data_IF_646259328813
#
_entry.id   IF_646259328813
#
_cell.length_a   1.000
_cell.length_b   1.000
_cell.length_c   1.000
_cell.angle_alpha   90.00
_cell.angle_beta   90.00
_cell.angle_gamma   90.00
#
_symmetry.space_group_name_H-M   'P 1'
#
loop_
_entity.id
_entity.type
_entity.pdbx_description
1 polymer ?
#
# COMPACT_ATOMS: atom_id res chain seq x y z
N UNK A 1 -18.49 -6.86 -54.81
CA UNK A 1 -17.26 -7.01 -54.61
C UNK A 1 -16.84 -7.10 -53.32
N UNK A 2 -16.97 -8.21 -52.63
CA UNK A 2 -16.34 -8.32 -51.57
C UNK A 2 -15.36 -8.31 -50.85
N UNK A 3 -15.54 -8.63 -49.83
CA UNK A 3 -14.20 -8.53 -48.82
C UNK A 3 -13.10 -7.23 -48.19
N UNK A 4 -13.39 -7.04 -47.65
CA UNK A 4 -12.65 -6.49 -46.17
C UNK A 4 -13.11 -6.31 -44.88
N UNK A 5 -13.79 -7.18 -44.16
CA UNK A 5 -13.73 -7.25 -43.16
C UNK A 5 -12.83 -8.30 -41.86
N UNK A 6 -11.90 -7.10 -42.18
CA UNK A 6 -10.36 -8.10 -41.58
C UNK A 6 -11.52 -7.86 -40.25
N UNK A 7 -12.04 -9.33 -39.55
CA UNK A 7 -12.15 -9.65 -38.03
C UNK A 7 -10.91 -8.57 -37.38
N UNK A 8 -11.38 -7.65 -36.41
CA UNK A 8 -10.35 -7.50 -35.19
C UNK A 8 -10.37 -8.51 -34.31
N UNK A 9 -9.85 -9.35 -34.58
CA UNK A 9 -9.14 -10.10 -33.39
C UNK A 9 -8.94 -9.51 -32.35
N UNK A 10 -10.28 -9.57 -30.97
CA UNK A 10 -10.32 -9.10 -30.41
C UNK A 10 -8.85 -9.69 -28.77
N UNK A 11 -8.31 -8.93 -29.00
CA UNK A 11 -6.69 -9.05 -28.06
C UNK A 11 -7.08 -9.69 -26.76
N UNK A 12 -6.84 -10.21 -26.18
CA UNK A 12 -7.36 -10.53 -24.44
C UNK A 12 -6.63 -9.99 -24.22
N UNK A 13 -7.06 -8.74 -22.88
CA UNK A 13 -5.71 -8.36 -22.19
C UNK A 13 -5.23 -9.24 -21.68
N UNK A 14 -4.12 -8.82 -21.50
CA UNK A 14 -2.49 -9.67 -20.32
C UNK A 14 -2.56 -9.16 -19.55
N UNK A 15 -1.88 -9.25 -18.44
CA UNK A 15 -1.05 -8.87 -17.13
C UNK A 15 0.14 -7.94 -17.94
N UNK A 16 0.14 -6.72 -17.48
CA UNK A 16 1.63 -6.21 -17.89
C UNK A 16 2.27 -5.43 -16.37
N UNK A 17 3.50 -5.14 -15.64
CA UNK A 17 4.13 -4.64 -14.96
C UNK A 17 5.64 -3.40 -15.14
N UNK A 18 5.88 -3.45 -14.82
CA UNK A 18 7.09 -2.14 -14.40
C UNK A 18 7.69 -2.56 -12.95
N UNK A 19 8.74 -2.28 -12.66
CA UNK A 19 9.73 -2.92 -11.54
C UNK A 19 10.75 -1.43 -11.60
N UNK A 20 10.99 -0.71 -10.58
CA UNK A 20 12.08 -0.19 -10.19
C UNK A 20 12.79 -0.04 -9.17
N UNK A 21 14.30 -0.54 -8.80
CA UNK A 21 14.80 -0.33 -7.59
C UNK A 21 15.96 0.35 -7.66
N UNK A 22 15.57 1.41 -6.78
CA UNK A 22 16.48 2.43 -6.33
C UNK A 22 16.57 3.46 -7.21
N UNK A 23 15.32 3.50 -8.00
CA UNK A 23 15.38 4.52 -9.48
C UNK A 23 15.79 3.64 -10.42
N UNK A 24 16.47 2.83 -10.60
CA UNK A 24 16.41 1.99 -11.79
C UNK A 24 15.70 1.03 -12.11
N UNK A 25 15.28 1.03 -13.63
CA UNK A 25 14.41 0.36 -14.16
C UNK A 25 14.76 -0.86 -14.67
N UNK A 26 14.37 -2.04 -14.13
CA UNK A 26 14.40 -3.05 -13.92
C UNK A 26 13.70 -4.24 -14.69
N UNK A 27 12.59 -3.95 -15.23
CA UNK A 27 11.46 -4.26 -15.87
C UNK A 27 11.66 -5.75 -17.06
N UNK A 28 12.72 -4.96 -17.92
CA UNK A 28 13.11 -6.08 -19.32
C UNK A 28 13.69 -7.27 -18.72
N UNK A 29 14.53 -7.21 -17.34
CA UNK A 29 15.30 -8.22 -16.79
C UNK A 29 13.91 -9.30 -15.52
N UNK A 30 13.55 -8.73 -14.95
CA UNK A 30 12.10 -9.19 -14.47
C UNK A 30 11.10 -9.95 -15.11
N UNK A 31 10.99 -9.71 -16.78
CA UNK A 31 10.12 -10.58 -17.57
C UNK A 31 10.24 -11.82 -18.15
N UNK A 32 11.68 -12.02 -18.17
CA UNK A 32 11.54 -13.31 -18.21
C UNK A 32 12.12 -14.18 -16.86
N UNK A 33 11.87 -13.87 -15.88
CA UNK A 33 12.66 -14.25 -14.76
C UNK A 33 11.68 -14.36 -13.51
N UNK A 34 10.68 -13.37 -13.64
CA UNK A 34 9.07 -13.46 -12.94
C UNK A 34 8.44 -14.81 -12.78
N UNK A 35 8.94 -15.74 -11.86
CA UNK A 35 7.78 -17.08 -11.70
C UNK A 35 6.60 -16.53 -10.79
N UNK A 36 6.79 -15.69 -9.47
CA UNK A 36 5.06 -15.13 -8.57
C UNK A 36 5.95 -13.69 -8.19
N UNK A 37 4.48 -13.00 -8.29
CA UNK A 37 4.59 -11.65 -7.71
C UNK A 37 2.94 -11.57 -7.20
N UNK A 38 3.35 -11.22 -5.22
CA UNK A 38 1.99 -11.24 -4.82
C UNK A 38 2.25 -9.74 -3.90
N UNK A 39 1.12 -8.94 -4.13
CA UNK A 39 1.25 -7.69 -3.77
C UNK A 39 -0.29 -8.01 -2.19
N UNK A 40 -0.11 -7.61 -1.33
CA UNK A 40 -0.70 -7.74 -0.07
C UNK A 40 -1.36 -6.67 0.24
N UNK A 41 -2.32 -5.89 0.08
CA UNK A 41 -2.51 -4.39 0.60
C UNK A 41 -3.54 -4.54 1.54
N UNK A 42 -3.25 -4.57 2.56
CA UNK A 42 -4.01 -4.89 3.76
C UNK A 42 -4.99 -3.83 4.55
N UNK A 43 -5.66 -3.58 4.60
CA UNK A 43 -6.67 -2.82 5.72
C UNK A 43 -6.38 -2.28 6.79
N UNK A 44 -6.33 -1.13 7.47
CA UNK A 44 -5.89 -0.51 8.83
C UNK A 44 -4.82 -0.73 8.50
N UNK A 45 -3.77 -0.20 9.68
CA UNK A 45 -2.41 0.62 10.10
C UNK A 45 -1.28 -0.73 9.64
N UNK A 46 -2.33 -2.14 9.53
CA UNK A 46 -1.03 -3.17 8.69
C UNK A 46 -0.44 -2.72 7.50
N UNK A 47 0.84 -2.77 7.53
CA UNK A 47 1.68 -2.98 6.47
C UNK A 47 1.51 -3.60 5.37
N UNK A 48 1.39 -2.90 3.96
CA UNK A 48 1.45 -3.73 2.73
C UNK A 48 2.32 -4.04 2.45
N UNK A 49 2.74 -5.45 2.08
CA UNK A 49 3.75 -6.27 1.53
C UNK A 49 3.95 -6.81 -0.05
N UNK A 50 4.96 -6.95 -0.94
CA UNK A 50 5.31 -7.54 -1.64
C UNK A 50 6.28 -8.73 -1.64
N UNK A 51 5.82 -9.69 -1.72
CA UNK A 51 6.32 -10.57 -2.37
C UNK A 51 6.70 -11.40 -3.51
N UNK A 52 8.01 -11.62 -4.00
CA UNK A 52 8.58 -11.63 -5.71
C UNK A 52 9.03 -12.77 -5.70
N UNK A 53 9.59 -13.40 -6.38
CA UNK A 53 10.51 -15.07 -6.47
C UNK A 53 10.88 -15.04 -8.28
N UNK A 54 11.77 -15.19 -8.32
CA UNK A 54 12.62 -14.73 -9.72
C UNK A 54 13.42 -16.27 -9.69
N UNK A 55 13.18 -16.60 -11.05
CA UNK A 55 14.03 -17.76 -11.90
C UNK A 55 15.62 -17.29 -11.72
N UNK A 56 16.35 -18.06 -10.80
CA UNK A 56 18.01 -17.69 -10.84
C UNK A 56 18.79 -18.70 -11.17
N UNK A 57 18.51 -19.54 -12.21
CA UNK A 57 19.07 -20.72 -12.82
C UNK A 57 20.57 -20.30 -13.41
N UNK A 58 20.70 -19.38 -13.86
CA UNK A 58 21.76 -18.66 -14.34
C UNK A 58 22.97 -18.28 -13.33
N UNK A 59 22.59 -17.83 -11.96
CA UNK A 59 23.33 -17.39 -11.15
C UNK A 59 23.81 -15.86 -11.56
N UNK A 60 23.01 -15.39 -12.20
CA UNK A 60 23.48 -14.06 -12.53
C UNK A 60 22.44 -12.79 -12.17
N UNK A 61 21.52 -13.06 -11.50
CA UNK A 61 20.62 -11.83 -10.41
C UNK A 61 21.66 -11.50 -9.25
N UNK A 62 21.93 -10.23 -9.18
CA UNK A 62 22.37 -9.46 -7.96
C UNK A 62 21.13 -9.11 -6.87
N UNK A 63 21.57 -9.97 -6.16
CA UNK A 63 20.75 -10.02 -4.22
C UNK A 63 20.07 -8.20 -3.74
N UNK A 64 19.28 -7.88 -4.24
CA UNK A 64 18.95 -6.41 -3.52
C UNK A 64 19.43 -6.71 -2.17
N UNK A 65 20.11 -5.03 -1.59
CA UNK A 65 20.49 -5.01 -0.10
C UNK A 65 19.03 -4.97 0.78
N UNK A 66 19.22 -5.69 1.83
CA UNK A 66 18.52 -4.60 2.54
C UNK A 66 18.25 -3.29 2.87
N UNK A 67 16.98 -2.85 2.50
CA UNK A 67 16.79 -1.64 3.00
C UNK A 67 16.39 -0.91 1.29
N UNK A 68 16.95 -1.35 0.20
CA UNK A 68 16.89 -1.10 -0.93
C UNK A 68 15.21 -0.84 -1.65
N UNK A 69 14.87 -0.02 -2.30
CA UNK A 69 13.14 0.44 -2.25
C UNK A 69 13.11 0.41 -3.57
N UNK A 70 12.22 -0.57 -3.73
CA UNK A 70 11.20 -1.36 -4.68
C UNK A 70 9.51 -0.58 -5.12
N UNK A 71 9.79 -0.30 -6.28
CA UNK A 71 8.62 0.40 -7.04
C UNK A 71 7.57 -0.29 -8.06
N UNK A 72 6.76 -0.82 -7.58
CA UNK A 72 5.83 -1.68 -8.33
C UNK A 72 4.60 -1.08 -9.05
N UNK A 73 4.76 -1.16 -10.53
CA UNK A 73 3.40 -1.01 -11.46
C UNK A 73 2.75 -2.55 -11.66
N UNK A 74 1.82 -2.06 -11.61
CA UNK A 74 0.75 -3.47 -12.08
C UNK A 74 -0.62 -2.76 -12.88
N UNK A 75 -0.85 -3.50 -13.64
CA UNK A 75 -2.17 -3.56 -14.62
C UNK A 75 -2.43 -4.05 -16.05
N UNK A 76 -3.01 -3.80 -16.76
CA UNK A 76 -3.45 -4.49 -18.43
C UNK A 76 -3.18 -3.95 -19.13
N UNK A 77 -3.00 -4.87 -20.56
CA UNK A 77 -2.70 -4.39 -21.50
C UNK A 77 -3.38 -2.97 -22.49
N UNK A 78 -4.42 -3.27 -22.08
CA UNK A 78 -5.72 -2.50 -22.08
C UNK A 78 -6.07 -1.21 -21.35
N UNK A 79 -5.61 -1.04 -20.27
CA UNK A 79 -6.34 -0.17 -19.25
C UNK A 79 -4.45 0.39 -18.89
N UNK A 80 -3.74 0.00 -19.40
CA UNK A 80 -2.22 0.70 -18.48
C UNK A 80 -1.86 0.61 -17.22
N UNK A 81 -0.67 0.84 -17.09
CA UNK A 81 -0.26 0.73 -15.38
C UNK A 81 -0.63 1.74 -14.38
N UNK A 82 -0.63 0.90 -13.19
CA UNK A 82 -1.12 1.70 -11.53
C UNK A 82 -0.12 1.34 -10.88
N UNK A 83 0.15 2.74 -10.27
CA UNK A 83 1.30 2.37 -9.30
C UNK A 83 0.76 1.69 -8.17
N UNK A 84 1.72 0.82 -7.45
CA UNK A 84 0.94 -0.28 -6.59
C UNK A 84 1.99 0.13 -5.37
N UNK A 85 2.95 1.24 -5.26
CA UNK A 85 3.53 2.09 -4.21
C UNK A 85 5.14 1.83 -4.25
N UNK A 86 6.03 2.31 -3.29
CA UNK A 86 7.18 2.11 -2.29
C UNK A 86 7.53 1.28 -1.54
N UNK A 87 8.15 -0.18 -1.91
CA UNK A 87 8.29 -0.67 -0.59
C UNK A 87 10.40 -1.02 -0.45
N UNK A 88 10.29 -1.14 0.43
CA UNK A 88 11.52 -1.27 1.07
C UNK A 88 12.18 -3.13 1.70
N UNK A 89 13.08 -3.23 0.85
CA UNK A 89 13.46 -4.45 1.37
C UNK A 89 13.62 -4.97 2.54
N UNK A 90 12.66 -5.79 3.04
CA UNK A 90 12.96 -6.49 4.58
C UNK A 90 13.76 -7.69 4.61
N UNK A 91 14.11 -8.50 3.51
CA UNK A 91 14.43 -10.19 3.80
C UNK A 91 15.26 -10.01 1.98
N UNK A 92 16.22 -10.95 2.01
CA UNK A 92 16.12 -11.13 0.34
C UNK A 92 16.59 -12.78 0.70
N UNK A 93 16.58 -14.32 0.12
CA UNK A 93 16.81 -15.71 -0.15
C UNK A 93 17.23 -16.36 -1.39
N UNK A 94 18.11 -16.62 -1.39
CA UNK A 94 18.68 -17.93 -2.50
C UNK A 94 18.27 -19.15 -2.09
N UNK A 95 17.56 -20.02 -3.20
CA UNK A 95 17.46 -21.97 -2.27
C UNK A 95 17.95 -22.52 -4.35
N UNK A 96 18.70 -23.10 -3.85
CA UNK A 96 19.11 -24.36 -5.26
C UNK A 96 18.33 -25.45 -4.94
N UNK A 97 18.70 -26.11 -5.84
CA UNK A 97 18.15 -26.38 -7.11
C UNK A 97 16.88 -26.65 -7.72
N UNK A 98 16.01 -26.40 -8.02
CA UNK A 98 16.05 -25.27 -9.01
C UNK A 98 16.38 -23.68 -8.28
N UNK A 99 16.97 -22.99 -8.97
CA UNK A 99 18.28 -21.91 -7.86
C UNK A 99 17.25 -20.82 -8.29
N UNK A 100 16.23 -19.78 -7.20
CA UNK A 100 15.05 -19.09 -7.19
C UNK A 100 15.69 -18.55 -6.03
N UNK A 101 15.45 -16.53 -6.35
CA UNK A 101 15.92 -15.75 -5.78
C UNK A 101 14.12 -15.14 -4.95
N UNK A 102 14.32 -15.36 -3.61
CA UNK A 102 13.07 -15.03 -3.44
C UNK A 102 13.25 -13.80 -2.49
N UNK A 103 12.42 -12.25 -3.25
CA UNK A 103 12.42 -11.37 -2.25
C UNK A 103 10.70 -10.68 -1.37
N UNK A 104 11.60 -10.11 0.33
CA UNK A 104 9.77 -9.65 0.76
C UNK A 104 10.29 -8.30 0.93
N UNK A 105 9.41 -7.64 0.59
CA UNK A 105 9.34 -5.98 0.65
C UNK A 105 7.96 -5.69 1.33
N UNK A 106 8.07 -4.15 2.51
CA UNK A 106 7.40 -3.96 3.26
C UNK A 106 7.00 -2.11 2.61
N UNK A 107 6.02 -2.28 2.57
CA UNK A 107 5.40 -0.82 2.26
C UNK A 107 6.26 0.15 2.79
N UNK A 108 6.94 1.05 2.73
CA UNK A 108 7.93 2.35 3.02
C UNK A 108 7.21 3.27 3.87
N UNK A 109 6.51 2.66 4.82
CA UNK A 109 5.50 3.59 5.93
C UNK A 109 6.07 4.26 7.00
N UNK A 110 5.89 5.61 7.53
CA UNK A 110 5.98 6.22 8.82
C UNK A 110 5.59 5.28 9.80
N UNK A 111 5.20 3.92 9.74
CA UNK A 111 4.47 2.80 10.43
C UNK A 111 5.01 2.70 11.84
N UNK A 112 6.57 2.77 11.92
CA UNK A 112 7.05 2.33 12.76
C UNK A 112 6.91 3.05 14.03
N UNK A 113 7.12 4.54 13.77
CA UNK A 113 6.65 5.78 14.54
C UNK A 113 5.33 5.66 15.56
N UNK A 114 4.49 5.31 14.74
CA UNK A 114 3.38 5.06 15.03
C UNK A 114 3.19 4.40 16.06
N UNK A 115 3.73 2.89 16.24
CA UNK A 115 3.82 1.61 17.10
C UNK A 115 4.32 1.89 18.06
N UNK A 116 5.67 3.38 18.40
CA UNK A 116 6.18 3.49 19.87
C UNK A 116 4.87 3.93 20.68
N UNK A 117 4.84 3.00 21.80
CA UNK A 117 4.16 3.45 23.04
C UNK A 117 4.55 5.07 23.27
N UNK A 118 3.44 5.67 23.85
CA UNK A 118 2.97 6.98 24.05
C UNK A 118 2.09 6.84 25.46
N UNK A 119 2.90 8.14 26.22
CA UNK A 119 1.59 8.33 27.48
C UNK A 119 1.47 9.56 27.58
N UNK A 120 0.48 9.99 26.98
CA UNK A 120 -0.60 11.62 27.09
C UNK A 120 -1.92 11.39 27.57
N UNK A 121 -2.80 12.12 27.36
CA UNK A 121 -4.21 12.71 27.48
C UNK A 121 -4.56 13.61 26.51
N UNK A 122 -5.20 13.56 26.25
CA UNK A 122 -6.42 14.37 25.03
C UNK A 122 -7.81 14.36 26.02
N UNK A 123 -7.88 16.14 26.18
CA UNK A 123 -9.35 16.88 26.65
C UNK A 123 -9.90 17.65 25.48
N UNK A 124 -11.31 17.60 25.69
CA UNK A 124 -12.16 18.89 24.90
C UNK A 124 -11.53 18.31 23.45
N UNK A 125 -10.75 17.59 23.09
CA UNK A 125 -10.47 17.18 21.18
C UNK A 125 -11.50 16.78 20.33
N UNK A 126 -11.65 17.43 19.17
CA UNK A 126 -12.37 17.00 18.27
C UNK A 126 -11.37 15.09 17.73
N UNK A 127 -12.14 14.78 16.78
CA UNK A 127 -11.09 13.61 16.39
C UNK A 127 -10.47 13.95 15.14
N UNK A 128 -10.60 15.25 14.25
CA UNK A 128 -9.88 15.69 13.72
C UNK A 128 -8.81 16.12 14.24
N UNK A 129 -8.89 17.10 15.40
CA UNK A 129 -7.82 17.93 15.93
C UNK A 129 -6.31 16.06 16.43
N UNK A 130 -6.85 15.34 16.94
CA UNK A 130 -6.29 14.40 17.45
C UNK A 130 -5.32 13.72 15.84
N UNK A 131 -6.35 13.76 15.24
CA UNK A 131 -5.59 13.21 14.06
C UNK A 131 -4.43 13.79 13.38
N UNK A 132 -4.53 15.00 13.37
CA UNK A 132 -3.96 16.37 12.90
C UNK A 132 -2.81 16.08 13.44
N UNK A 133 -2.49 16.39 14.95
CA UNK A 133 -1.85 16.35 15.89
C UNK A 133 -0.72 14.87 15.21
N UNK A 134 -1.46 13.88 15.62
CA UNK A 134 -0.71 12.60 15.32
C UNK A 134 -0.10 12.79 14.00
N UNK A 135 -0.69 13.14 13.17
CA UNK A 135 -0.30 13.15 11.49
C UNK A 135 1.10 13.98 11.21
N UNK A 136 0.64 15.19 11.77
CA UNK A 136 1.80 16.32 12.18
C UNK A 136 3.42 15.55 13.07
N UNK A 137 2.84 14.56 14.23
CA UNK A 137 4.23 14.28 14.44
C UNK A 137 4.83 13.53 13.27
N UNK A 138 4.12 12.77 12.65
CA UNK A 138 4.82 11.78 11.66
C UNK A 138 4.85 12.00 10.16
N UNK A 139 4.92 13.28 10.19
CA UNK A 139 4.96 14.34 8.50
C UNK A 139 4.01 13.32 7.55
N UNK A 140 2.61 13.27 8.10
CA UNK A 140 1.49 12.16 7.50
C UNK A 140 0.84 14.05 7.17
N UNK A 141 0.29 13.64 5.83
CA UNK A 141 -1.22 14.58 5.35
C UNK A 141 -2.55 13.76 6.21
N UNK A 142 -3.46 14.84 6.75
CA UNK A 142 -4.58 13.68 7.60
C UNK A 142 -5.61 14.11 6.47
N UNK A 143 -7.00 12.73 6.45
CA UNK A 143 -8.43 12.87 5.74
C UNK A 143 -9.28 12.71 6.92
N UNK A 144 -9.81 12.98 7.72
CA UNK A 144 -10.92 12.82 8.52
C UNK A 144 -12.14 13.02 7.67
N UNK A 145 -12.71 11.89 7.33
CA UNK A 145 -14.21 12.08 6.63
C UNK A 145 -15.22 13.20 7.58
N UNK A 146 -16.02 13.89 7.05
CA UNK A 146 -16.95 15.03 7.34
C UNK A 146 -17.54 14.43 9.01
N UNK A 147 -18.20 12.97 8.64
CA UNK A 147 -18.96 12.21 9.33
C UNK A 147 -18.35 12.05 11.08
N UNK A 148 -17.16 12.54 11.10
CA UNK A 148 -16.32 12.42 12.24
C UNK A 148 -15.50 13.53 12.44
N UNK A 149 -15.23 14.50 12.01
CA UNK A 149 -14.45 15.62 12.02
C UNK A 149 -14.36 16.57 13.39
N UNK A 150 -15.77 16.45 13.49
CA UNK A 150 -16.40 17.48 14.26
C UNK A 150 -16.82 16.70 15.35
N UNK A 151 -16.76 15.29 15.65
CA UNK A 151 -16.79 14.06 16.79
C UNK A 151 -16.12 14.47 18.47
N UNK A 152 -16.47 15.13 19.29
CA UNK A 152 -15.57 15.80 20.62
C UNK A 152 -15.18 14.31 21.44
N UNK A 153 -14.52 14.19 21.79
CA UNK A 153 -13.62 13.34 22.85
C UNK A 153 -13.72 14.30 23.88
N UNK A 154 -14.19 13.89 24.91
CA UNK A 154 -14.07 14.68 26.47
C UNK A 154 -13.18 14.69 27.10
N UNK A 155 -12.50 13.28 27.01
CA UNK A 155 -11.09 12.79 27.72
C UNK A 155 -10.75 11.64 27.26
N UNK A 156 -9.74 10.84 26.77
CA UNK A 156 -9.01 9.57 26.63
C UNK A 156 -7.21 9.93 27.42
N UNK A 157 -7.34 8.83 28.41
CA UNK A 157 -6.02 8.58 28.68
C UNK A 157 -5.34 7.91 27.40
N UNK A 158 -4.52 8.50 27.12
CA UNK A 158 -3.55 6.80 25.84
C UNK A 158 -2.03 6.76 26.71
N UNK A 159 -2.14 5.31 26.91
CA UNK A 159 -0.92 4.09 27.58
C UNK A 159 -0.80 3.50 26.49
N UNK A 160 -0.67 3.73 25.07
CA UNK A 160 -0.55 3.01 24.20
C UNK A 160 0.00 3.53 22.65
N UNK A 161 0.35 3.17 21.69
CA UNK A 161 0.68 3.19 20.74
C UNK A 161 -0.13 4.55 19.79
N UNK A 162 0.77 5.04 19.15
CA UNK A 162 -0.85 6.45 18.06
C UNK A 162 -1.30 5.90 17.58
N UNK A 163 -1.10 3.92 16.49
CA UNK A 163 -1.72 3.53 15.67
C UNK A 163 -2.49 2.41 16.62
N UNK A 164 -2.56 2.27 17.92
CA UNK A 164 -3.48 1.63 18.83
C UNK A 164 -4.61 2.66 19.04
N UNK A 165 -4.09 3.75 19.54
CA UNK A 165 -5.02 5.04 19.77
C UNK A 165 -5.98 4.87 18.29
N UNK A 166 -5.26 5.49 17.43
CA UNK A 166 -6.29 5.82 15.99
C UNK A 166 -6.90 4.70 15.76
N UNK A 167 -6.58 3.39 15.70
CA UNK A 167 -7.21 1.99 15.66
C UNK A 167 -8.71 1.86 16.24
N UNK A 168 -8.71 2.60 17.82
CA UNK A 168 -9.50 2.16 18.39
C UNK A 168 -10.53 3.01 18.25
N UNK A 169 -10.11 4.58 18.10
CA UNK A 169 -10.77 5.51 17.82
C UNK A 169 -11.23 5.44 16.97
N UNK A 170 -11.08 4.99 15.46
CA UNK A 170 -11.62 4.25 14.58
C UNK A 170 -12.58 3.23 14.97
N UNK A 171 -12.46 2.16 15.41
CA UNK A 171 -13.60 1.29 15.66
C UNK A 171 -14.54 1.66 16.79
N UNK A 172 -14.06 2.56 17.51
CA UNK A 172 -15.10 3.09 18.49
C UNK A 172 -16.39 3.65 17.72
N UNK A 173 -16.06 4.45 16.50
CA UNK A 173 -16.64 4.92 15.42
C UNK A 173 -17.22 4.40 14.49
N UNK A 174 -17.08 2.93 14.33
CA UNK A 174 -17.30 2.11 12.90
C UNK A 174 -16.70 2.74 11.68
N UNK A 175 -15.55 2.80 12.02
CA UNK A 175 -14.37 3.56 10.73
C UNK A 175 -13.45 2.97 10.75
N UNK A 176 -12.81 2.60 9.63
CA UNK A 176 -10.80 2.58 9.51
C UNK A 176 -10.33 3.81 9.52
N UNK A 177 -9.32 3.44 10.06
CA UNK A 177 -7.82 4.47 9.98
C UNK A 177 -6.80 3.70 9.52
N UNK A 178 -6.37 4.21 8.35
CA UNK A 178 -5.06 3.53 7.86
C UNK A 178 -4.03 5.19 6.95
N UNK A 179 -3.27 4.73 6.78
CA UNK A 179 -1.68 4.72 6.52
C UNK A 179 -1.37 4.43 5.19
N UNK A 180 -1.91 5.50 3.70
CA UNK A 180 -1.51 5.35 2.72
C UNK A 180 -0.92 6.56 1.96
N UNK A 181 0.23 6.07 1.10
CA UNK A 181 0.58 7.22 0.12
C UNK A 181 1.10 8.62 1.11
N UNK A 182 1.67 8.55 2.06
CA UNK A 182 2.05 9.85 3.32
C UNK A 182 0.64 10.45 3.69
N UNK A 183 -0.26 9.61 3.49
CA UNK A 183 -1.45 10.30 3.98
C UNK A 183 -2.03 9.37 5.30
N UNK A 184 -2.94 10.10 6.31
CA UNK A 184 -3.55 9.47 7.64
C UNK A 184 -4.98 9.71 7.25
N UNK A 185 -5.30 8.28 7.51
CA UNK A 185 -7.13 8.43 6.71
C UNK A 185 -7.89 8.28 7.46
N UNK A 186 -9.37 8.16 7.99
CA UNK A 186 -10.10 7.79 8.56
C UNK A 186 -11.66 8.05 7.93
N UNK A 187 -11.82 6.78 7.42
CA UNK A 187 -13.33 6.83 6.69
C UNK A 187 -14.04 5.82 7.51
N UNK A 188 -15.72 6.28 6.95
CA UNK A 188 -16.75 4.89 7.23
C UNK A 188 -16.25 3.62 6.78
N UNK A 189 -16.62 2.75 7.85
CA UNK A 189 -16.28 1.13 7.29
C UNK A 189 -17.30 0.85 6.22
N UNK A 190 -17.18 0.44 5.29
CA UNK A 190 -18.03 0.05 3.78
C UNK A 190 -18.39 1.19 2.99
N UNK A 191 -17.74 2.35 3.35
CA UNK A 191 -17.86 3.34 2.31
C UNK A 191 -17.17 3.21 0.71
N UNK A 192 -18.20 2.93 0.09
CA UNK A 192 -17.59 2.75 -1.34
C UNK A 192 -17.42 4.29 -2.04
N UNK A 193 -16.45 5.09 -1.33
CA UNK A 193 -16.18 6.24 -1.65
C UNK A 193 -14.61 5.81 -2.08
N UNK A 194 -13.89 6.76 -3.02
CA UNK A 194 -12.67 6.57 -3.10
C UNK A 194 -11.95 8.01 -1.79
N UNK A 195 -10.88 8.07 -1.83
CA UNK A 195 -10.31 9.06 -0.67
C UNK A 195 -10.07 10.16 -0.72
N UNK A 196 -10.56 10.60 -2.23
CA UNK A 196 -11.05 11.83 -3.19
C UNK A 196 -12.39 12.15 -2.97
N UNK A 197 -13.22 11.13 -1.97
CA UNK A 197 -15.07 11.45 -2.52
C UNK A 197 -15.39 10.77 -3.57
N UNK A 198 -14.88 10.42 -4.40
CA UNK A 198 -15.88 9.68 -5.83
C UNK A 198 -16.27 8.43 -5.47
N UNK A 199 -17.42 8.20 -5.55
CA UNK A 199 -17.99 7.24 -5.30
C UNK A 199 -17.52 6.05 -6.42
N UNK A 200 -17.30 4.75 -6.24
CA UNK A 200 -17.12 3.81 -6.30
C UNK A 200 -17.82 3.30 -7.37
N UNK A 201 -17.84 2.46 -8.22
CA UNK A 201 -18.36 2.28 -9.35
C UNK A 201 -18.98 1.02 -8.56
N UNK A 202 -20.52 0.37 -8.66
CA UNK A 202 -21.03 -0.64 -7.86
C UNK A 202 -21.09 -1.92 -9.51
N UNK A 203 -20.11 -2.59 -9.15
CA UNK A 203 -19.73 -4.20 -9.68
C UNK A 203 -21.47 -4.72 -8.99
N UNK A 204 -21.92 -5.43 -10.53
CA UNK A 204 -23.29 -5.57 -10.45
C UNK A 204 -22.98 -7.10 -10.54
#
# INVERSE_FOLDING_TARGET
TALNSVEKMTEYPYPIFRFEVDGVDISSLMASRLMSLSIKDNRGLVVDSVDIELNDADGMLSIPPKGAIIQVWLGWSNTGLFDKGKYKVDSSSHRGAPDVLSISAMANDVSEGLKQKRERSWSDKTIQEIFEKVGAEYELKVIVHEKFASKKIKYIAQNESDANLITRIADENDAIATVKNGHLILLPRGASTTVSGLDLPRVR
#
